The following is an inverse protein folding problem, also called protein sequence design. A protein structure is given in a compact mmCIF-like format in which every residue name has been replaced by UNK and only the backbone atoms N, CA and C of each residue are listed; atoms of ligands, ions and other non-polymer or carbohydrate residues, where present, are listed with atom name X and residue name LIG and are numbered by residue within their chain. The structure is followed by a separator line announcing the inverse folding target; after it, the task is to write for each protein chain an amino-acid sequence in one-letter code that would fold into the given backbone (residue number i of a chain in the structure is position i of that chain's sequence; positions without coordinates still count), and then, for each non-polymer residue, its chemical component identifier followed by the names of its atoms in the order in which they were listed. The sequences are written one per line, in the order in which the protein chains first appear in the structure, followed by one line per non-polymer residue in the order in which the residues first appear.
data_IF_390200425405
#
_entry.id   IF_390200425405
#
_cell.length_a   1.000
_cell.length_b   1.000
_cell.length_c   1.000
_cell.angle_alpha   90.00
_cell.angle_beta   90.00
_cell.angle_gamma   90.00
#
_symmetry.space_group_name_H-M   'P 1'
#
loop_
_entity.id
_entity.type
_entity.pdbx_description
1 polymer ?
#
# COMPACT_ATOMS: atom_id res chain seq x y z
N UNK A 1 -44.80 -17.54 -0.29
CA UNK A 1 -43.51 -17.91 -0.38
C UNK A 1 -43.01 -16.25 0.93
N UNK A 2 -41.87 -16.41 1.30
CA UNK A 2 -41.60 -15.23 2.47
C UNK A 2 -41.08 -14.22 1.59
N UNK A 3 -41.11 -13.10 2.20
CA UNK A 3 -40.87 -11.58 1.27
C UNK A 3 -39.19 -11.28 1.63
N UNK A 4 -38.11 -11.62 1.02
CA UNK A 4 -37.18 -11.73 1.46
C UNK A 4 -36.31 -9.99 0.44
N UNK A 5 -37.72 -9.62 -0.31
CA UNK A 5 -36.83 -8.67 -0.66
C UNK A 5 -36.39 -7.45 0.08
N UNK A 6 -37.53 -7.03 0.68
CA UNK A 6 -37.52 -5.98 1.85
C UNK A 6 -36.02 -6.08 2.98
N UNK A 7 -35.72 -7.47 3.40
CA UNK A 7 -33.78 -7.33 3.74
C UNK A 7 -33.01 -7.59 2.96
N UNK A 8 -33.08 -8.06 1.51
CA UNK A 8 -31.89 -7.64 1.00
C UNK A 8 -32.20 -6.02 0.55
N UNK A 9 -32.70 -5.72 0.37
CA UNK A 9 -32.86 -4.48 -0.29
C UNK A 9 -32.19 -3.41 0.95
N UNK A 10 -32.73 -3.60 2.21
CA UNK A 10 -31.85 -2.80 3.28
C UNK A 10 -30.54 -3.18 3.28
N UNK A 11 -29.98 -4.64 2.89
CA UNK A 11 -28.52 -4.99 2.85
C UNK A 11 -27.83 -3.95 2.16
N UNK A 12 -28.62 -4.30 0.62
CA UNK A 12 -27.66 -3.77 -0.20
C UNK A 12 -27.63 -2.20 0.08
N UNK A 13 -28.81 -1.41 0.72
CA UNK A 13 -28.64 -0.26 1.39
C UNK A 13 -27.72 0.12 2.40
N UNK A 14 -27.37 -0.40 3.07
CA UNK A 14 -26.52 -0.51 4.32
C UNK A 14 -24.83 -0.95 3.53
N UNK A 15 -24.87 -1.66 2.79
CA UNK A 15 -23.51 -1.93 2.35
C UNK A 15 -23.17 -0.49 1.21
N UNK A 16 -24.07 -0.45 1.06
CA UNK A 16 -23.46 1.03 -0.48
C UNK A 16 -23.81 2.39 0.32
N UNK A 17 -24.21 2.31 1.46
CA UNK A 17 -23.40 3.45 2.41
C UNK A 17 -22.68 3.52 3.26
N UNK A 18 -22.31 2.25 3.01
CA UNK A 18 -20.74 1.73 3.83
C UNK A 18 -19.66 1.56 2.62
N UNK A 19 -20.07 1.68 1.95
CA UNK A 19 -18.90 1.99 0.31
C UNK A 19 -18.89 3.06 0.14
N UNK A 20 -20.21 4.58 0.47
CA UNK A 20 -19.81 5.42 -0.15
C UNK A 20 -19.42 6.04 0.65
N UNK A 21 -20.00 6.28 2.16
CA UNK A 21 -19.62 6.73 3.04
C UNK A 21 -18.01 7.60 3.12
N UNK A 22 -17.12 6.80 3.17
CA UNK A 22 -15.82 7.52 2.99
C UNK A 22 -15.42 8.74 1.78
N UNK A 23 -16.26 8.74 0.82
CA UNK A 23 -16.05 9.74 -0.32
C UNK A 23 -16.85 11.48 0.37
N UNK A 24 -17.10 11.40 1.48
CA UNK A 24 -18.27 12.61 1.87
C UNK A 24 -17.12 12.80 2.81
N UNK A 25 -15.73 12.49 3.10
CA UNK A 25 -15.27 12.63 4.32
C UNK A 25 -14.39 14.20 4.13
N UNK A 26 -14.79 15.31 4.21
CA UNK A 26 -14.31 16.71 3.88
C UNK A 26 -13.05 16.92 4.17
N UNK A 27 -12.40 16.42 5.31
CA UNK A 27 -10.99 15.91 5.89
C UNK A 27 -10.40 15.18 5.44
N UNK A 28 -8.93 15.67 4.47
CA UNK A 28 -7.94 14.73 5.04
C UNK A 28 -6.97 14.11 5.57
N UNK A 29 -6.37 12.98 5.90
CA UNK A 29 -5.37 12.47 6.65
C UNK A 29 -4.16 12.50 6.02
N UNK A 30 -3.34 12.26 6.93
CA UNK A 30 -1.92 11.83 7.18
C UNK A 30 -1.82 10.99 8.30
N UNK A 31 -0.82 9.60 7.41
CA UNK A 31 -0.89 8.60 8.47
C UNK A 31 0.69 7.78 8.35
N UNK A 32 1.38 8.46 9.43
CA UNK A 32 2.70 7.60 9.28
C UNK A 32 2.37 5.96 9.90
N UNK A 33 2.78 4.77 9.06
CA UNK A 33 2.61 3.82 9.58
C UNK A 33 3.75 3.11 9.80
N UNK A 34 3.66 2.67 10.86
CA UNK A 34 4.84 1.51 11.88
C UNK A 34 5.20 0.45 10.59
N UNK A 35 6.31 0.59 10.33
CA UNK A 35 6.72 -0.13 9.09
C UNK A 35 8.21 -1.07 9.71
N UNK A 36 8.28 -0.92 11.22
CA UNK A 36 9.27 -1.25 11.72
C UNK A 36 10.92 -0.84 11.30
N UNK A 37 11.21 -0.57 10.21
CA UNK A 37 12.46 -0.44 9.79
C UNK A 37 12.44 0.89 8.55
N UNK A 38 12.89 1.59 8.31
CA UNK A 38 12.72 2.92 7.40
C UNK A 38 11.34 3.32 7.86
N UNK A 39 10.94 4.25 6.38
CA UNK A 39 9.43 5.50 6.57
C UNK A 39 7.98 4.65 5.48
N UNK A 40 7.29 5.36 6.21
CA UNK A 40 6.16 4.83 5.14
C UNK A 40 5.09 5.99 5.88
N UNK A 41 4.87 7.17 4.80
CA UNK A 41 3.72 8.13 5.21
C UNK A 41 2.14 8.06 4.16
N UNK A 42 1.61 7.78 4.35
CA UNK A 42 0.50 7.67 3.96
C UNK A 42 -0.42 9.13 4.05
N UNK A 43 -1.15 9.93 2.85
CA UNK A 43 -1.59 10.55 2.53
C UNK A 43 -2.86 10.56 1.69
N UNK A 44 -4.00 10.85 2.38
CA UNK A 44 -5.53 10.87 1.73
C UNK A 44 -5.54 12.20 1.32
N UNK A 45 -5.95 12.61 0.38
CA UNK A 45 -6.46 14.35 0.37
C UNK A 45 -8.56 14.11 0.50
N UNK A 46 -8.35 15.42 0.88
CA UNK A 46 -10.21 15.88 0.69
C UNK A 46 -11.22 14.89 0.04
N UNK A 47 -12.19 14.37 0.85
CA UNK A 47 -13.70 13.64 -0.32
C UNK A 47 -12.54 12.33 -1.12
N UNK A 48 -11.65 12.18 -0.67
CA UNK A 48 -10.90 10.76 -1.93
C UNK A 48 -10.58 11.29 -2.72
N UNK A 49 -10.20 12.37 -2.96
CA UNK A 49 -9.71 12.77 -4.41
C UNK A 49 -8.18 12.17 -4.98
N UNK A 50 -7.86 12.05 -3.81
CA UNK A 50 -6.14 10.84 -3.85
C UNK A 50 -5.71 10.18 -2.59
N UNK A 51 -5.07 9.63 -2.84
CA UNK A 51 -4.55 8.66 -2.39
C UNK A 51 -2.59 8.70 -2.15
N UNK A 52 -2.11 9.06 -1.73
CA UNK A 52 0.03 8.89 -2.35
C UNK A 52 -0.03 8.39 -0.92
N UNK A 53 1.31 7.25 -1.06
CA UNK A 53 2.35 6.89 -0.26
C UNK A 53 3.70 7.41 -0.26
N UNK A 54 4.19 7.97 0.20
CA UNK A 54 5.59 8.23 0.41
C UNK A 54 6.30 7.23 1.30
N UNK A 55 7.71 6.41 0.84
CA UNK A 55 8.53 5.38 1.00
C UNK A 55 7.70 3.79 1.36
N UNK A 56 8.01 2.81 1.81
CA UNK A 56 7.18 1.58 1.48
C UNK A 56 7.70 1.23 2.95
N UNK A 57 8.87 1.84 3.48
CA UNK A 57 10.07 0.86 4.53
C UNK A 57 10.38 -0.47 3.91
N UNK A 58 10.93 -1.16 4.58
CA UNK A 58 11.27 -2.21 4.17
C UNK A 58 12.42 -3.10 5.15
N UNK A 59 12.93 -4.29 4.93
CA UNK A 59 13.62 -5.12 5.69
C UNK A 59 14.74 -5.18 4.68
N UNK A 60 16.55 -5.14 5.46
CA UNK A 60 17.28 -5.44 4.68
C UNK A 60 17.67 -6.87 4.91
N UNK A 61 17.46 -7.75 3.82
CA UNK A 61 17.63 -8.98 4.00
C UNK A 61 18.63 -9.40 3.66
N UNK A 62 19.66 -9.16 5.15
CA UNK A 62 20.88 -9.94 5.27
C UNK A 62 21.06 -11.05 4.92
N UNK A 63 22.43 -11.73 3.52
CA UNK A 63 22.08 -13.06 3.60
C UNK A 63 22.52 -13.99 4.50
N UNK A 64 21.50 -14.83 4.76
CA UNK A 64 21.47 -15.62 5.93
C UNK A 64 21.97 -16.99 5.61
N UNK A 65 22.80 -17.55 6.22
CA UNK A 65 23.73 -18.61 6.38
C UNK A 65 22.53 -19.77 6.21
N UNK A 66 22.84 -20.66 5.47
CA UNK A 66 21.83 -21.62 4.88
C UNK A 66 21.28 -22.62 6.25
N UNK A 67 21.77 -22.39 7.40
CA UNK A 67 21.08 -23.09 8.68
C UNK A 67 20.07 -21.74 9.12
N UNK A 68 20.25 -20.61 8.96
CA UNK A 68 19.53 -19.69 9.21
C UNK A 68 18.39 -19.09 8.90
N UNK A 69 18.28 -19.81 7.58
CA UNK A 69 17.25 -19.61 6.22
C UNK A 69 15.85 -20.38 6.96
N UNK A 70 14.81 -20.07 7.60
CA UNK A 70 13.56 -20.51 7.93
C UNK A 70 12.80 -20.82 6.61
N UNK A 71 12.54 -21.95 6.42
CA UNK A 71 11.29 -22.61 5.82
C UNK A 71 10.46 -21.93 6.04
N UNK A 72 9.99 -20.91 6.50
CA UNK A 72 8.63 -20.01 6.86
C UNK A 72 8.46 -18.72 5.67
N UNK A 73 7.62 -18.67 4.93
CA UNK A 73 7.25 -17.75 3.90
C UNK A 73 7.21 -16.23 5.28
N UNK A 74 8.55 -15.62 5.26
CA UNK A 74 8.75 -14.93 6.07
C UNK A 74 7.73 -13.53 5.19
N UNK A 75 6.49 -13.87 5.74
CA UNK A 75 5.14 -12.30 5.85
C UNK A 75 6.13 -11.32 5.92
N UNK A 76 6.24 -10.59 4.91
CA UNK A 76 7.15 -9.09 4.74
C UNK A 76 6.24 -7.99 5.22
N UNK A 77 7.12 -6.81 5.56
CA UNK A 77 6.11 -6.15 6.02
C UNK A 77 5.16 -5.26 5.59
N UNK A 78 4.96 -5.56 4.19
CA UNK A 78 4.30 -5.31 3.01
C UNK A 78 3.00 -6.18 3.04
N UNK A 79 2.78 -7.48 3.61
CA UNK A 79 2.15 -8.31 3.48
C UNK A 79 1.53 -8.26 5.04
N UNK A 80 2.22 -7.65 6.39
CA UNK A 80 1.58 -7.45 7.71
C UNK A 80 0.52 -6.14 7.62
N UNK A 81 2.09 -5.30 7.10
CA UNK A 81 1.15 -3.88 8.13
C UNK A 81 0.19 -2.73 6.59
N UNK A 82 1.71 -2.98 5.61
CA UNK A 82 1.22 -2.09 4.52
C UNK A 82 0.08 -2.33 3.46
N UNK A 83 0.14 -3.25 3.11
CA UNK A 83 -1.13 -3.85 1.90
C UNK A 83 -2.52 -3.88 3.14
N UNK A 84 -2.16 -4.33 3.83
CA UNK A 84 -3.37 -4.48 5.35
C UNK A 84 -4.07 -3.15 5.37
N UNK A 85 -3.22 -2.70 5.69
CA UNK A 85 -3.61 -0.96 6.15
C UNK A 85 -4.68 -0.36 4.72
N UNK A 86 -4.11 -0.15 3.42
CA UNK A 86 -5.01 0.07 2.57
C UNK A 86 -5.71 -0.48 1.93
N UNK A 87 -5.52 -1.85 2.37
CA UNK A 87 -7.39 -2.61 2.10
C UNK A 87 -8.22 -2.12 3.65
N UNK A 88 -7.95 -2.07 4.71
CA UNK A 88 -8.59 -1.71 5.37
C UNK A 88 -9.60 -0.56 5.40
N UNK A 89 -8.61 0.42 4.65
CA UNK A 89 -9.37 1.59 4.64
C UNK A 89 -9.85 1.88 2.60
N UNK A 90 -10.29 0.49 2.35
CA UNK A 90 -10.92 0.28 0.95
C UNK A 90 -10.39 1.26 -0.38
N UNK A 91 -8.74 1.31 0.18
CA UNK A 91 -8.04 1.41 -0.99
C UNK A 91 -6.87 0.63 -2.04
N UNK A 92 -7.56 0.08 -3.01
CA UNK A 92 -7.10 -0.16 -3.77
C UNK A 92 -6.18 0.35 -4.78
N UNK A 93 -6.18 1.24 -5.06
CA UNK A 93 -5.18 2.27 -5.76
C UNK A 93 -4.48 3.57 -5.12
N UNK A 94 -3.75 3.50 -5.35
CA UNK A 94 -2.54 4.77 -5.01
C UNK A 94 -2.26 5.69 -6.40
N UNK A 95 -2.86 7.13 -6.41
CA UNK A 95 -2.64 8.12 -7.54
C UNK A 95 -1.11 8.13 -7.80
N UNK A 96 -0.13 8.30 -6.38
CA UNK A 96 1.49 8.53 -6.33
C UNK A 96 1.70 7.72 -5.15
N UNK A 97 3.35 7.23 -5.76
CA UNK A 97 3.95 6.35 -4.72
C UNK A 97 4.91 7.43 -5.45
N UNK A 98 5.30 7.65 -3.99
CA UNK A 98 6.82 8.89 -3.98
C UNK A 98 7.72 7.78 -3.18
N UNK A 99 9.20 7.56 -4.15
CA UNK A 99 10.08 6.99 -3.28
C UNK A 99 11.09 7.46 -3.08
N UNK A 100 11.38 8.04 -1.88
CA UNK A 100 12.89 9.30 -1.88
C UNK A 100 13.94 9.26 -2.49
N UNK A 101 14.57 7.52 -1.86
CA UNK A 101 15.86 7.07 -2.18
C UNK A 101 16.09 5.72 -2.35
N UNK A 102 17.36 5.08 -2.95
CA UNK A 102 16.86 3.74 -3.29
C UNK A 102 17.05 2.87 -2.27
N UNK A 103 17.25 2.97 -1.61
CA UNK A 103 17.57 2.03 -0.41
C UNK A 103 16.52 1.14 0.22
N UNK A 104 17.27 0.05 0.26
CA UNK A 104 16.01 -1.14 0.67
C UNK A 104 15.05 -0.68 1.80
N UNK A 105 16.01 -0.29 3.29
CA UNK A 105 14.92 0.06 4.21
C UNK A 105 13.89 1.22 3.85
N UNK A 106 13.80 2.04 2.42
CA UNK A 106 12.58 2.77 2.02
C UNK A 106 11.81 1.61 0.70
N UNK A 107 12.64 1.46 -0.29
CA UNK A 107 11.65 0.72 -1.13
C UNK A 107 11.43 -0.69 -1.11
N UNK A 108 11.88 -1.19 -0.13
CA UNK A 108 11.88 -3.11 0.18
C UNK A 108 10.44 -3.22 -0.09
N UNK A 109 9.21 -2.64 -0.05
CA UNK A 109 8.09 -2.91 0.15
C UNK A 109 7.55 -2.82 -1.73
N UNK A 110 8.26 -1.63 -2.31
CA UNK A 110 7.48 -1.21 -3.50
C UNK A 110 7.19 -2.01 -4.32
N UNK A 111 8.32 -3.12 -5.02
CA UNK A 111 7.75 -3.86 -5.79
C UNK A 111 6.12 -5.15 -5.90
N UNK A 112 6.13 -5.51 -4.00
CA UNK A 112 5.34 -5.91 -4.04
C UNK A 112 3.65 -4.94 -3.66
N UNK A 113 4.20 -3.86 -3.43
CA UNK A 113 2.76 -3.13 -3.14
C UNK A 113 2.36 -2.36 -5.08
N UNK A 114 3.34 -2.29 -5.76
CA UNK A 114 3.02 -2.33 -7.11
C UNK A 114 2.18 -3.45 -7.87
N UNK A 115 3.05 -4.63 -7.49
CA UNK A 115 1.74 -5.84 -7.81
C UNK A 115 0.42 -6.18 -7.62
N UNK A 116 0.35 -5.98 -6.00
CA UNK A 116 -0.55 -5.82 -5.51
C UNK A 116 -2.02 -4.73 -5.32
N UNK A 117 -1.32 -3.78 -5.37
CA UNK A 117 -2.05 -2.70 -5.88
C UNK A 117 -1.65 -1.77 -7.15
N UNK A 118 -2.90 -0.95 -7.25
CA UNK A 118 -2.77 -0.12 -8.88
C UNK A 118 -1.77 1.09 -8.47
N UNK A 119 -0.35 1.50 -9.11
CA UNK A 119 0.06 2.43 -8.72
C UNK A 119 -0.49 3.35 -9.83
N UNK A 120 -0.83 4.51 -10.01
CA UNK A 120 -0.84 5.23 -11.30
C UNK A 120 0.64 6.04 -11.89
N UNK A 121 1.28 6.71 -10.56
CA UNK A 121 2.26 7.21 -11.01
C UNK A 121 3.64 6.80 -9.81
N UNK A 122 4.73 6.35 -10.30
CA UNK A 122 5.90 6.64 -9.69
C UNK A 122 6.76 7.71 -9.66
N UNK A 123 6.62 8.74 -8.53
CA UNK A 123 7.94 9.74 -8.41
C UNK A 123 9.26 9.25 -7.65
N UNK A 124 10.35 9.69 -8.70
CA UNK A 124 11.42 9.40 -7.73
C UNK A 124 12.58 10.69 -8.15
N UNK A 125 13.58 10.57 -7.77
CA UNK A 125 14.56 11.72 -7.88
C UNK A 125 15.37 11.66 -8.89
N UNK A 126 15.41 12.57 -9.37
CA UNK A 126 16.83 11.99 -10.81
C UNK A 126 18.10 10.90 -10.03
N UNK A 127 18.37 10.51 -10.86
CA UNK A 127 19.77 9.30 -10.29
C UNK A 127 19.20 8.21 -9.56
N UNK A 128 17.54 8.23 -9.38
CA UNK A 128 17.43 7.06 -8.54
C UNK A 128 17.94 5.55 -8.56
N UNK A 129 18.08 4.98 -9.88
CA UNK A 129 18.44 3.60 -10.67
C UNK A 129 19.62 3.68 -10.27
N UNK A 130 20.43 3.03 -9.02
CA UNK A 130 21.80 2.65 -8.75
C UNK A 130 22.14 1.34 -8.75
N UNK A 131 21.26 0.56 -8.77
CA UNK A 131 20.82 -1.26 -8.86
C UNK A 131 20.62 -1.69 -9.60
N UNK A 132 20.40 -3.07 -10.43
CA UNK A 132 19.67 -3.43 -11.14
C UNK A 132 18.40 -3.87 -11.24
N UNK A 133 18.42 -3.86 -9.57
CA UNK A 133 17.03 -4.28 -9.14
C UNK A 133 15.54 -3.09 -9.09
N UNK A 134 16.37 -1.94 -8.80
CA UNK A 134 16.16 -0.41 -8.95
C UNK A 134 15.49 -0.63 -10.19
N UNK A 135 16.37 -0.74 -11.15
CA UNK A 135 15.76 -0.57 -13.05
C UNK A 135 14.75 -1.48 -13.21
N UNK A 136 14.99 -2.42 -12.51
CA UNK A 136 13.63 -3.46 -12.52
C UNK A 136 12.00 -2.67 -11.92
N UNK A 137 12.56 -2.45 -11.28
CA UNK A 137 11.24 -1.59 -10.43
C UNK A 137 10.49 -0.34 -10.97
N UNK A 138 11.98 0.11 -11.86
CA UNK A 138 10.74 1.26 -12.73
C UNK A 138 10.51 0.76 -14.34
N UNK A 139 10.88 -0.45 -14.76
CA UNK A 139 9.96 -1.06 -15.64
C UNK A 139 8.97 -2.06 -15.43
N UNK A 140 8.45 -2.08 -14.40
CA UNK A 140 7.38 -2.58 -13.97
C UNK A 140 6.30 -1.46 -13.17
N UNK A 141 6.73 -0.46 -12.95
CA UNK A 141 5.71 0.70 -13.01
C UNK A 141 4.75 1.31 -13.69
#
# INVERSE_FOLDING_TARGET
MKSYALPILFLIGVLSAHYFTPNFLEKGEVTMLDVGQGDSLFIQLPYRKGHLLVDTGGRLSFEEEPWKKKNVKVSTIGDQTLIPFLHSKGIAKLDVLILTHADQDHMGEAARLIKRNKVKRLAIPKGFARSPEDAELLKSS
#
